data_IF_710319132721
#
_entry.id   IF_710319132721
#
_cell.length_a   1.000
_cell.length_b   1.000
_cell.length_c   1.000
_cell.angle_alpha   90.00
_cell.angle_beta   90.00
_cell.angle_gamma   90.00
#
_symmetry.space_group_name_H-M   'P 1'
#
loop_
_entity.id
_entity.type
_entity.pdbx_description
1 polymer ?
#
# COMPACT_ATOMS: atom_id res chain seq x y z
N UNK A 1 -86.26 -24.59 -2.01
CA UNK A 1 -86.89 -25.71 -1.45
C UNK A 1 -85.81 -25.72 -0.06
N UNK A 2 -86.69 -24.87 0.81
CA UNK A 2 -87.25 -25.06 2.09
C UNK A 2 -86.29 -26.31 3.17
N UNK A 3 -85.91 -25.85 4.22
CA UNK A 3 -86.35 -26.64 5.43
C UNK A 3 -85.14 -26.23 6.98
N UNK A 4 -85.16 -25.09 7.04
CA UNK A 4 -85.51 -25.21 8.52
C UNK A 4 -85.29 -26.86 9.45
N UNK A 5 -84.30 -26.47 10.79
CA UNK A 5 -85.53 -26.52 11.76
C UNK A 5 -84.57 -26.34 13.26
N UNK A 6 -84.76 -26.03 14.18
CA UNK A 6 -84.28 -25.11 15.52
C UNK A 6 -83.88 -26.10 16.66
N UNK A 7 -83.45 -25.21 17.83
CA UNK A 7 -83.25 -25.71 18.76
C UNK A 7 -82.07 -26.47 19.49
N UNK A 8 -81.29 -25.34 20.05
CA UNK A 8 -81.78 -24.12 21.43
C UNK A 8 -80.85 -25.53 22.90
N UNK A 9 -80.03 -25.14 23.27
CA UNK A 9 -79.70 -25.24 24.74
C UNK A 9 -78.78 -23.79 24.85
N UNK A 10 -78.83 -23.48 26.32
CA UNK A 10 -78.57 -22.42 26.57
C UNK A 10 -77.09 -23.15 27.85
N UNK A 11 -75.99 -22.90 27.78
CA UNK A 11 -74.72 -23.22 28.83
C UNK A 11 -74.15 -21.89 29.42
N UNK A 12 -73.83 -21.18 30.23
CA UNK A 12 -73.46 -19.90 30.70
C UNK A 12 -71.92 -20.22 30.94
N UNK A 13 -71.91 -18.93 30.09
CA UNK A 13 -70.14 -18.22 30.25
C UNK A 13 -69.51 -17.99 31.36
N UNK A 14 -68.93 -18.84 32.18
CA UNK A 14 -68.15 -18.14 33.40
C UNK A 14 -66.50 -18.51 34.33
N UNK A 15 -66.38 -19.64 33.66
CA UNK A 15 -65.04 -20.38 34.12
C UNK A 15 -64.38 -21.08 32.42
N UNK A 16 -64.17 -20.20 31.52
CA UNK A 16 -63.38 -20.80 30.36
C UNK A 16 -62.77 -19.39 30.18
N UNK A 17 -62.71 -18.36 30.69
CA UNK A 17 -62.32 -17.06 30.65
C UNK A 17 -60.84 -16.51 31.05
N UNK A 18 -60.96 -17.23 32.32
CA UNK A 18 -59.52 -17.43 33.22
C UNK A 18 -58.12 -18.17 32.75
N UNK A 19 -58.92 -19.58 32.35
CA UNK A 19 -57.52 -20.16 31.53
C UNK A 19 -56.64 -20.08 30.56
N UNK A 20 -57.92 -18.95 29.37
CA UNK A 20 -57.41 -18.78 28.31
C UNK A 20 -56.73 -17.54 28.19
N UNK A 21 -56.73 -16.72 29.54
CA UNK A 21 -55.78 -15.46 29.97
C UNK A 21 -54.31 -15.70 29.83
N UNK A 22 -54.27 -16.93 31.05
CA UNK A 22 -52.92 -17.37 31.29
C UNK A 22 -52.61 -17.86 30.41
N UNK A 23 -52.94 -18.48 29.71
CA UNK A 23 -52.06 -19.34 28.29
C UNK A 23 -51.68 -18.73 27.45
N UNK A 24 -52.28 -17.18 27.19
CA UNK A 24 -51.90 -16.66 25.94
C UNK A 24 -50.73 -15.52 26.98
N UNK A 25 -50.52 -15.18 28.34
CA UNK A 25 -49.65 -14.31 28.90
C UNK A 25 -48.57 -15.60 28.77
N UNK A 26 -47.82 -16.61 29.04
CA UNK A 26 -47.10 -17.79 28.86
C UNK A 26 -46.58 -17.91 27.52
N UNK A 27 -47.12 -17.55 26.50
CA UNK A 27 -46.56 -17.97 25.54
C UNK A 27 -46.28 -16.61 24.47
N UNK A 28 -46.14 -15.38 24.83
CA UNK A 28 -45.38 -14.02 24.72
C UNK A 28 -44.61 -13.99 25.33
N UNK A 29 -43.66 -14.58 26.35
CA UNK A 29 -42.39 -14.42 26.95
C UNK A 29 -41.44 -15.63 26.40
N UNK A 30 -41.97 -16.67 25.63
CA UNK A 30 -41.12 -17.98 25.50
C UNK A 30 -40.54 -17.33 23.79
N UNK A 31 -41.09 -16.83 23.17
CA UNK A 31 -41.32 -15.96 21.52
C UNK A 31 -39.82 -14.89 21.34
N UNK A 32 -39.97 -14.43 22.60
CA UNK A 32 -38.63 -13.19 22.26
C UNK A 32 -37.14 -13.65 22.28
N UNK A 33 -37.10 -14.85 23.58
CA UNK A 33 -35.89 -15.26 23.15
C UNK A 33 -35.88 -15.88 22.23
N UNK A 34 -36.58 -16.50 21.51
CA UNK A 34 -36.02 -17.26 20.64
C UNK A 34 -35.94 -16.81 18.97
N UNK A 35 -36.74 -15.32 18.99
CA UNK A 35 -36.51 -14.50 17.92
C UNK A 35 -35.13 -13.61 17.99
N UNK A 36 -34.98 -13.48 19.33
CA UNK A 36 -33.69 -12.36 20.01
C UNK A 36 -32.46 -13.44 19.46
N UNK A 37 -32.48 -15.07 19.90
CA UNK A 37 -31.33 -15.73 19.46
C UNK A 37 -31.51 -15.89 17.54
N UNK A 38 -32.76 -15.70 17.21
CA UNK A 38 -32.56 -16.03 15.38
C UNK A 38 -32.15 -14.24 14.63
N UNK A 39 -32.48 -13.49 15.27
CA UNK A 39 -31.67 -12.29 15.33
C UNK A 39 -30.50 -11.68 15.24
N UNK A 40 -29.75 -12.38 16.38
CA UNK A 40 -28.27 -12.43 16.78
C UNK A 40 -27.63 -12.50 15.10
N UNK A 41 -28.04 -11.77 14.35
CA UNK A 41 -26.97 -12.29 13.30
C UNK A 41 -25.66 -12.16 13.73
N UNK A 42 -24.66 -12.62 14.17
CA UNK A 42 -23.52 -12.70 14.01
C UNK A 42 -22.74 -12.24 13.07
N UNK A 43 -22.82 -10.99 12.79
CA UNK A 43 -21.89 -10.75 11.36
C UNK A 43 -20.61 -11.07 11.49
N UNK A 44 -20.52 -11.91 10.13
CA UNK A 44 -19.54 -13.07 10.02
C UNK A 44 -18.43 -12.27 9.85
N UNK A 45 -18.41 -11.22 9.39
CA UNK A 45 -16.96 -10.32 9.21
C UNK A 45 -16.52 -9.34 10.82
N UNK A 46 -17.29 -9.76 12.13
CA UNK A 46 -17.15 -9.47 13.10
C UNK A 46 -16.32 -10.33 14.24
N UNK A 47 -15.10 -10.31 14.04
CA UNK A 47 -14.56 -11.62 15.10
C UNK A 47 -14.75 -10.76 16.49
N UNK A 48 -15.49 -11.82 17.59
CA UNK A 48 -15.76 -11.69 18.67
C UNK A 48 -14.17 -11.96 19.31
N UNK A 49 -13.86 -11.22 20.52
CA UNK A 49 -12.74 -11.40 20.92
C UNK A 49 -12.93 -12.76 21.90
N UNK A 50 -13.87 -13.03 22.40
CA UNK A 50 -13.81 -14.53 22.67
C UNK A 50 -13.46 -15.62 21.86
N UNK A 51 -13.97 -15.55 20.20
CA UNK A 51 -13.52 -16.11 19.61
C UNK A 51 -12.25 -16.46 18.68
N UNK A 52 -11.64 -15.51 19.17
CA UNK A 52 -9.67 -15.79 19.14
C UNK A 52 -9.22 -15.83 20.30
N UNK A 53 -9.79 -16.54 21.55
CA UNK A 53 -8.75 -17.00 22.67
C UNK A 53 -8.34 -17.84 22.05
N UNK A 54 -8.31 -18.59 20.93
CA UNK A 54 -7.39 -19.73 20.98
C UNK A 54 -6.25 -19.33 20.03
N UNK A 55 -5.23 -19.95 19.75
CA UNK A 55 -3.53 -20.49 19.35
C UNK A 55 -4.06 -20.35 17.77
N UNK A 56 -4.82 -21.41 17.12
CA UNK A 56 -5.08 -21.58 15.85
C UNK A 56 -5.89 -20.26 15.25
N UNK A 57 -6.83 -19.91 16.54
CA UNK A 57 -7.47 -18.35 15.70
C UNK A 57 -6.76 -17.17 15.19
N UNK A 58 -5.68 -17.23 16.19
CA UNK A 58 -4.52 -16.45 16.08
C UNK A 58 -3.53 -16.41 15.68
N UNK A 59 -3.21 -17.43 14.90
CA UNK A 59 -2.51 -17.56 13.76
C UNK A 59 -2.96 -17.93 12.05
N UNK A 60 -4.70 -17.58 12.45
CA UNK A 60 -5.61 -17.87 11.21
C UNK A 60 -5.59 -16.22 10.51
N UNK A 61 -5.39 -15.51 12.13
CA UNK A 61 -5.82 -13.99 11.99
C UNK A 61 -4.32 -13.08 10.83
N UNK A 62 -2.91 -13.87 11.65
CA UNK A 62 -1.95 -13.40 11.14
C UNK A 62 -1.97 -13.98 9.77
N UNK A 63 -2.20 -14.96 9.50
CA UNK A 63 -1.77 -15.46 7.83
C UNK A 63 -2.72 -14.00 6.96
N UNK A 64 -3.94 -14.15 7.61
CA UNK A 64 -4.85 -13.15 6.84
C UNK A 64 -4.56 -11.60 6.93
N UNK A 65 -3.54 -11.05 7.73
CA UNK A 65 -2.60 -9.82 7.68
C UNK A 65 -1.60 -10.30 6.93
N UNK A 66 -0.71 -10.95 7.17
CA UNK A 66 0.32 -11.24 5.68
C UNK A 66 -0.39 -11.06 4.27
N UNK A 67 -1.63 -12.12 4.35
CA UNK A 67 -2.13 -11.86 2.61
C UNK A 67 -2.21 -10.30 2.29
N UNK A 68 -2.94 -9.69 3.31
CA UNK A 68 -3.70 -8.13 3.12
C UNK A 68 -2.55 -7.39 2.65
N UNK A 69 -1.14 -7.72 3.46
CA UNK A 69 0.11 -6.78 3.31
C UNK A 69 0.50 -7.40 2.24
N UNK A 70 0.51 -8.34 2.02
CA UNK A 70 1.18 -8.75 0.37
C UNK A 70 0.33 -8.13 -0.21
N UNK A 71 -1.29 -7.82 -0.80
CA UNK A 71 -2.13 -7.19 -1.17
C UNK A 71 -1.82 -5.39 -1.27
N UNK A 72 -0.89 -5.14 -0.99
CA UNK A 72 -0.85 -3.46 -0.92
C UNK A 72 0.43 -3.57 -1.48
N UNK A 73 0.96 -4.55 -1.60
CA UNK A 73 2.69 -4.41 -2.30
C UNK A 73 2.67 -5.30 -3.84
N UNK A 74 3.35 -5.81 -3.26
CA UNK A 74 3.27 -7.00 -5.22
C UNK A 74 2.55 -8.01 -5.72
N UNK A 75 1.76 -7.80 -4.53
CA UNK A 75 0.57 -9.11 -4.71
C UNK A 75 -0.94 -8.51 -4.92
N UNK A 76 -0.79 -7.41 -5.38
CA UNK A 76 -2.46 -6.62 -5.69
C UNK A 76 -2.13 -5.23 -6.20
N UNK A 77 -2.55 -5.23 -7.03
CA UNK A 77 -2.90 -3.57 -8.09
C UNK A 77 -2.99 -2.55 -6.71
N UNK A 78 -2.22 -1.76 -6.61
CA UNK A 78 -1.75 -0.74 -5.22
C UNK A 78 -1.21 0.13 -5.88
N UNK A 79 -0.96 1.10 -4.18
CA UNK A 79 -0.48 2.51 -4.82
C UNK A 79 0.87 2.23 -5.21
N UNK A 80 1.98 1.30 -4.98
CA UNK A 80 3.10 1.26 -5.71
C UNK A 80 3.20 1.34 -6.84
N UNK A 81 1.94 0.62 -7.75
CA UNK A 81 1.67 0.92 -9.49
C UNK A 81 1.13 2.11 -9.60
N UNK A 82 0.50 2.47 -9.08
CA UNK A 82 -0.69 3.75 -9.30
C UNK A 82 -0.02 4.84 -8.84
N UNK A 83 0.53 5.02 -7.42
CA UNK A 83 1.91 5.61 -7.38
C UNK A 83 2.81 5.41 -8.01
N UNK A 84 3.50 4.58 -9.07
CA UNK A 84 4.33 4.50 -10.21
C UNK A 84 3.85 5.52 -11.40
N UNK A 85 2.71 5.43 -11.79
CA UNK A 85 2.17 6.45 -12.74
C UNK A 85 1.81 7.36 -12.50
N UNK A 86 1.19 8.15 -11.31
CA UNK A 86 1.12 9.38 -10.81
C UNK A 86 2.71 10.09 -10.98
N UNK A 87 3.29 9.42 -10.60
CA UNK A 87 5.02 9.75 -10.67
C UNK A 87 5.68 9.73 -12.06
N UNK A 88 6.68 8.83 -12.50
CA UNK A 88 6.83 8.54 -13.80
C UNK A 88 7.79 7.20 -13.91
N UNK A 89 7.46 6.28 -13.22
CA UNK A 89 7.72 4.83 -13.23
C UNK A 89 6.98 4.08 -14.33
N UNK A 90 5.62 4.37 -14.28
CA UNK A 90 5.15 3.32 -15.46
C UNK A 90 4.30 4.53 -16.64
N UNK A 91 4.06 4.11 -17.32
CA UNK A 91 2.34 4.95 -18.01
C UNK A 91 1.79 4.10 -18.67
N UNK A 92 0.57 4.33 -18.41
CA UNK A 92 -0.59 3.69 -18.92
C UNK A 92 -0.59 2.63 -20.23
N UNK A 93 -1.18 2.09 -20.10
CA UNK A 93 -1.61 1.21 -21.45
C UNK A 93 -2.68 0.61 -21.38
N UNK A 94 -3.55 0.73 -20.66
CA UNK A 94 -5.10 0.50 -19.87
C UNK A 94 -6.27 0.41 -20.62
N UNK A 95 -6.96 0.30 -20.97
CA UNK A 95 -8.65 0.75 -20.78
C UNK A 95 -9.24 1.07 -19.66
N UNK A 96 -8.74 1.04 -18.61
CA UNK A 96 -9.24 2.04 -17.49
C UNK A 96 -9.20 2.89 -17.31
N UNK A 97 -10.04 3.81 -17.58
CA UNK A 97 -10.22 5.27 -17.25
C UNK A 97 -9.56 5.81 -16.15
N UNK A 98 -9.42 4.97 -15.04
CA UNK A 98 -8.66 5.52 -13.77
C UNK A 98 -7.35 5.17 -13.85
N UNK A 99 -6.41 4.44 -14.36
CA UNK A 99 -5.33 4.48 -14.87
C UNK A 99 -5.10 5.85 -15.82
N UNK A 100 -5.59 5.84 -16.61
CA UNK A 100 -5.22 7.39 -17.37
C UNK A 100 -5.51 8.43 -17.10
N UNK A 101 -6.60 8.52 -16.03
CA UNK A 101 -6.62 9.85 -15.02
C UNK A 101 -5.46 9.68 -14.22
N UNK A 102 -4.75 8.52 -13.92
CA UNK A 102 -3.88 8.81 -12.61
C UNK A 102 -2.38 8.98 -13.30
N UNK A 103 -2.64 8.46 -14.47
CA UNK A 103 -0.75 8.66 -15.32
C UNK A 103 -0.95 10.27 -15.92
N UNK A 104 -2.10 11.05 -15.99
CA UNK A 104 -2.08 12.34 -17.00
C UNK A 104 -2.30 13.24 -15.25
N UNK A 105 -2.14 12.58 -14.45
CA UNK A 105 -2.56 13.25 -13.08
C UNK A 105 -3.11 14.33 -13.03
N UNK A 106 -4.53 13.79 -13.26
CA UNK A 106 -5.75 14.25 -12.93
C UNK A 106 -7.06 13.49 -12.24
N UNK A 107 -6.48 12.82 -11.51
CA UNK A 107 -7.16 11.98 -10.43
C UNK A 107 -8.47 12.53 -10.15
N UNK A 108 -9.62 12.12 -9.71
CA UNK A 108 -10.77 12.41 -9.57
C UNK A 108 -11.15 11.48 -8.21
N UNK A 109 -12.05 11.91 -7.39
CA UNK A 109 -12.44 11.82 -5.59
C UNK A 109 -13.05 10.34 -6.12
N UNK A 110 -14.17 10.31 -7.02
CA UNK A 110 -14.33 9.30 -7.85
C UNK A 110 -14.39 7.98 -8.30
N UNK A 111 -12.68 8.00 -8.28
CA UNK A 111 -11.78 6.76 -9.20
C UNK A 111 -11.67 5.56 -8.31
N UNK A 112 -12.22 4.52 -8.76
CA UNK A 112 -12.66 3.36 -8.04
C UNK A 112 -11.35 2.52 -7.94
N UNK A 113 -10.35 2.43 -8.51
CA UNK A 113 -9.21 2.08 -8.41
C UNK A 113 -8.36 3.19 -7.05
N UNK A 114 -8.55 3.94 -6.63
CA UNK A 114 -7.79 4.49 -5.88
C UNK A 114 -8.94 4.40 -4.48
N UNK A 115 -9.94 4.06 -4.59
CA UNK A 115 -11.08 3.77 -3.52
C UNK A 115 -10.62 2.54 -2.82
N UNK A 116 -10.33 1.15 -3.98
CA UNK A 116 -10.16 -0.03 -3.85
C UNK A 116 -8.51 0.13 -2.98
N UNK A 117 -7.53 1.08 -3.50
CA UNK A 117 -6.04 1.04 -2.72
C UNK A 117 -6.35 1.50 -1.33
N UNK A 118 -7.09 2.69 -1.16
CA UNK A 118 -7.14 2.98 0.19
C UNK A 118 -8.04 2.11 0.98
N UNK A 119 -9.10 1.16 1.04
CA UNK A 119 -9.52 0.20 1.52
C UNK A 119 -8.44 -0.98 1.88
N UNK A 120 -7.55 -1.42 0.77
CA UNK A 120 -6.67 -2.29 1.38
C UNK A 120 -5.43 -1.97 2.30
N UNK A 121 -5.37 -0.59 2.53
CA UNK A 121 -4.32 -0.06 3.21
C UNK A 121 -5.08 -0.24 4.31
N UNK A 122 -6.44 0.24 4.98
CA UNK A 122 -7.17 0.48 5.75
C UNK A 122 -7.25 -1.18 6.44
N UNK A 123 -7.73 -1.98 5.35
CA UNK A 123 -8.03 -3.37 6.11
C UNK A 123 -7.08 -3.71 6.25
N UNK A 124 -5.36 -3.82 6.06
CA UNK A 124 -4.16 -3.87 6.32
C UNK A 124 -3.84 -3.96 7.77
N UNK A 125 -4.00 -2.25 8.24
CA UNK A 125 -3.93 -1.89 9.63
C UNK A 125 -5.11 -2.29 10.30
N UNK A 126 -6.21 -2.36 10.34
CA UNK A 126 -7.50 -2.96 11.04
C UNK A 126 -7.09 -4.77 11.09
N UNK A 127 -7.11 -5.46 10.24
CA UNK A 127 -6.53 -6.79 10.15
C UNK A 127 -5.27 -6.82 11.58
N UNK A 128 -4.26 -6.31 11.03
CA UNK A 128 -2.97 -6.09 12.15
C UNK A 128 -3.27 -5.88 13.45
N UNK A 129 -4.05 -5.00 13.25
CA UNK A 129 -4.41 -4.79 14.80
C UNK A 129 -5.11 -5.84 15.27
N UNK A 130 -5.77 -6.59 15.01
CA UNK A 130 -6.67 -7.49 15.02
C UNK A 130 -5.70 -9.04 15.64
N UNK A 131 -5.11 -9.03 14.69
CA UNK A 131 -4.02 -10.32 15.04
C UNK A 131 -2.77 -9.90 15.78
N UNK A 132 -2.42 -8.50 16.50
CA UNK A 132 -1.37 -8.10 17.66
C UNK A 132 -2.28 -8.65 18.67
N UNK A 133 -3.41 -8.45 18.99
CA UNK A 133 -5.02 -8.41 20.46
C UNK A 133 -4.51 -9.74 20.43
N UNK A 134 -5.16 -10.65 19.38
CA UNK A 134 -5.28 -12.04 19.24
C UNK A 134 -3.68 -12.92 20.16
N UNK A 135 -2.82 -12.37 18.69
CA UNK A 135 -1.19 -12.93 19.09
C UNK A 135 -0.92 -12.79 20.66
N UNK A 136 -1.18 -11.19 21.17
CA UNK A 136 -0.58 -10.92 22.56
C UNK A 136 -1.38 -11.72 24.06
N UNK A 137 -2.75 -12.48 23.13
CA UNK A 137 -3.30 -13.24 24.20
C UNK A 137 -3.10 -14.67 24.25
N UNK A 138 -3.53 -14.70 22.62
CA UNK A 138 -3.74 -16.58 22.62
C UNK A 138 -1.91 -17.03 22.80
N UNK A 139 -0.88 -16.36 21.69
CA UNK A 139 0.13 -16.40 21.76
C UNK A 139 1.94 -15.74 22.12
N UNK A 140 1.65 -15.11 23.13
CA UNK A 140 2.43 -14.29 23.37
C UNK A 140 4.41 -14.03 23.22
N UNK A 141 4.01 -15.19 23.02
CA UNK A 141 6.10 -15.76 23.25
C UNK A 141 6.40 -15.91 21.32
N UNK A 142 5.24 -15.69 20.60
CA UNK A 142 5.34 -15.33 19.28
C UNK A 142 5.70 -14.30 18.95
N UNK A 143 6.96 -13.50 18.96
CA UNK A 143 7.37 -12.63 19.56
C UNK A 143 7.89 -11.55 17.86
N UNK A 144 8.39 -12.43 17.14
CA UNK A 144 9.13 -12.82 15.71
C UNK A 144 7.40 -11.94 14.73
N UNK A 145 6.46 -12.89 14.94
CA UNK A 145 5.02 -12.99 14.31
C UNK A 145 4.37 -11.31 14.79
N UNK A 146 4.78 -11.39 16.04
CA UNK A 146 3.65 -10.28 16.20
C UNK A 146 4.81 -8.99 15.92
N UNK A 147 6.01 -9.21 16.00
CA UNK A 147 6.30 -7.86 15.10
C UNK A 147 6.59 -7.37 13.82
N UNK A 148 5.99 -8.75 12.91
CA UNK A 148 5.25 -8.48 11.84
C UNK A 148 4.01 -8.47 11.35
N UNK A 149 3.28 -8.28 12.29
CA UNK A 149 1.75 -7.57 12.33
C UNK A 149 2.55 -6.42 12.83
N UNK A 150 2.91 -5.80 13.30
CA UNK A 150 3.10 -3.97 13.59
C UNK A 150 3.96 -3.57 12.79
N UNK A 151 4.83 -4.55 11.99
CA UNK A 151 5.75 -3.71 10.66
C UNK A 151 4.67 -3.58 9.54
N UNK A 152 3.89 -4.70 9.59
CA UNK A 152 2.46 -4.27 8.38
C UNK A 152 1.66 -3.27 8.32
N UNK A 153 1.13 -3.13 9.91
CA UNK A 153 0.49 -2.11 10.45
C UNK A 153 1.00 -0.64 9.66
N UNK A 154 2.36 -0.33 10.67
CA UNK A 154 3.27 0.50 10.44
C UNK A 154 3.89 0.62 8.93
N UNK A 155 3.80 -0.10 7.95
CA UNK A 155 4.04 -0.26 6.13
C UNK A 155 2.36 0.56 5.88
N UNK A 156 1.50 0.09 5.96
CA UNK A 156 0.23 0.55 6.29
C UNK A 156 0.14 1.64 5.81
N UNK A 157 0.72 2.53 7.41
CA UNK A 157 0.09 3.64 7.55
C UNK A 157 1.35 5.02 7.16
N UNK A 158 2.99 4.29 6.65
CA UNK A 158 3.74 4.55 5.85
C UNK A 158 3.17 5.03 4.34
N UNK A 159 2.07 3.94 3.82
CA UNK A 159 2.38 4.40 2.47
C UNK A 159 0.76 4.92 2.16
N UNK A 160 -0.24 5.18 2.73
CA UNK A 160 -1.19 5.84 3.14
C UNK A 160 -0.75 7.51 3.58
N UNK A 161 0.32 7.68 3.96
CA UNK A 161 1.22 9.33 4.38
C UNK A 161 2.39 9.61 2.66
N UNK A 162 2.35 8.62 2.46
CA UNK A 162 3.33 8.69 1.21
C UNK A 162 2.77 8.95 0.38
N UNK A 163 1.21 8.21 -0.20
CA UNK A 163 0.73 8.59 -1.19
C UNK A 163 -0.32 9.32 -1.15
N UNK A 164 -1.22 9.49 -0.20
CA UNK A 164 -2.58 10.22 -0.45
C UNK A 164 -2.15 11.74 -0.05
N UNK A 165 -2.87 12.77 -0.20
CA UNK A 165 -3.41 13.97 0.14
C UNK A 165 -3.51 14.09 1.79
N UNK A 166 -3.08 15.57 2.24
CA UNK A 166 -3.49 15.37 4.03
C UNK A 166 -5.25 15.11 4.07
N UNK A 167 -5.23 15.07 5.31
CA UNK A 167 -6.99 14.64 5.74
C UNK A 167 -7.20 13.48 5.49
N UNK A 168 -6.56 12.63 5.58
CA UNK A 168 -7.44 11.60 5.82
C UNK A 168 -7.91 11.10 7.39
N UNK A 169 -9.05 10.50 7.06
CA UNK A 169 -9.49 9.33 8.35
C UNK A 169 -8.97 8.38 8.58
N UNK A 170 -8.30 8.34 10.05
CA UNK A 170 -8.33 7.47 10.63
C UNK A 170 -9.20 6.65 11.80
N UNK A 171 -10.25 5.92 11.37
CA UNK A 171 -11.12 5.05 12.37
C UNK A 171 -10.46 3.99 12.99
N UNK A 172 -10.92 3.74 13.67
CA UNK A 172 -10.77 2.37 14.55
C UNK A 172 -11.92 1.67 14.13
N UNK A 173 -11.62 0.45 13.54
CA UNK A 173 -12.43 -0.55 12.87
C UNK A 173 -12.30 -1.88 13.94
N UNK A 174 -11.78 -1.92 15.09
CA UNK A 174 -11.80 -2.65 16.05
C UNK A 174 -12.60 -2.21 17.25
N UNK A 175 -12.78 -1.17 17.33
CA UNK A 175 -13.86 -0.57 18.55
C UNK A 175 -15.56 -0.98 18.43
N UNK A 176 -16.38 -1.54 19.24
CA UNK A 176 -17.25 -2.16 19.09
C UNK A 176 -18.44 -0.68 20.22
N UNK A 177 -19.34 0.36 19.19
CA UNK A 177 -19.27 0.12 17.24
C UNK A 177 -17.78 0.65 16.97
N UNK A 178 -17.72 0.46 15.80
CA UNK A 178 -16.40 1.32 15.47
C UNK A 178 -16.74 2.81 15.39
N UNK A 179 -15.64 3.20 15.60
CA UNK A 179 -15.29 4.97 15.97
C UNK A 179 -14.73 5.27 14.70
N UNK A 180 -15.38 6.39 14.48
CA UNK A 180 -14.93 8.00 13.10
C UNK A 180 -13.85 8.10 13.47
N UNK A 181 -12.29 8.33 12.79
CA UNK A 181 -11.53 8.82 13.09
C UNK A 181 -11.55 10.54 12.50
N UNK A 182 -10.81 11.06 13.28
CA UNK A 182 -10.94 12.88 12.73
C UNK A 182 -9.56 12.85 11.21
N UNK A 183 -10.27 13.58 10.62
CA UNK A 183 -9.18 13.76 9.39
C UNK A 183 -7.77 14.16 9.93
N UNK A 184 -6.63 13.21 9.31
CA UNK A 184 -5.09 13.62 9.61
C UNK A 184 -4.19 14.04 8.72
N UNK A 185 -3.28 15.04 8.80
CA UNK A 185 -1.99 15.61 8.31
C UNK A 185 -1.56 14.16 7.83
N UNK A 186 -0.45 14.13 6.58
CA UNK A 186 0.39 12.89 6.49
C UNK A 186 1.78 13.19 7.79
N UNK A 187 1.87 14.09 8.03
CA UNK A 187 2.83 13.94 9.27
C UNK A 187 2.53 13.50 10.39
N UNK A 188 1.36 13.82 10.77
CA UNK A 188 0.40 12.78 11.75
C UNK A 188 0.43 11.28 12.30
N UNK A 189 0.32 10.90 10.43
CA UNK A 189 0.65 9.60 9.83
C UNK A 189 1.33 8.85 10.63
N UNK A 190 2.81 9.60 9.49
CA UNK A 190 3.83 9.19 9.43
C UNK A 190 4.33 8.84 11.14
N UNK A 191 3.90 10.12 12.04
CA UNK A 191 4.38 9.39 13.48
C UNK A 191 3.58 8.34 14.31
N UNK A 192 2.03 7.69 13.40
CA UNK A 192 1.43 6.92 14.01
C UNK A 192 2.86 5.71 13.20
N UNK A 193 2.73 5.65 12.09
CA UNK A 193 3.57 4.83 11.35
C UNK A 193 5.27 4.36 12.20
N UNK A 194 5.56 5.63 12.64
CA UNK A 194 6.97 5.43 13.35
C UNK A 194 6.57 4.76 14.98
N UNK A 195 4.99 4.78 15.45
CA UNK A 195 5.23 4.19 16.78
C UNK A 195 5.16 2.57 16.25
N UNK A 196 4.18 2.08 15.62
CA UNK A 196 3.83 1.31 15.07
C UNK A 196 5.04 0.49 14.76
N UNK A 197 6.06 1.04 14.30
CA UNK A 197 7.43 0.34 13.25
C UNK A 197 8.54 0.20 14.69
N UNK A 198 8.62 1.20 15.73
CA UNK A 198 9.36 1.14 16.72
C UNK A 198 8.83 -0.05 18.08
N UNK A 199 7.56 -0.40 17.87
CA UNK A 199 6.71 -1.37 18.30
C UNK A 199 7.04 -2.92 17.59
N UNK A 200 7.40 -2.58 16.05
CA UNK A 200 7.98 -3.71 15.75
C UNK A 200 9.44 -4.72 16.18
N UNK A 201 10.32 -2.91 16.09
CA UNK A 201 12.03 -3.81 16.89
C UNK A 201 11.53 -3.51 17.90
N UNK A 202 10.77 -3.32 18.92
CA UNK A 202 10.87 -4.23 20.53
C UNK A 202 10.46 -5.75 20.72
N UNK A 203 9.32 -6.13 19.46
CA UNK A 203 8.85 -7.32 19.45
C UNK A 203 9.87 -8.04 18.85
N UNK A 204 10.56 -7.67 17.95
CA UNK A 204 11.92 -8.23 17.12
C UNK A 204 13.26 -8.09 18.01
N UNK A 205 13.31 -7.94 19.51
CA UNK A 205 13.93 -8.06 20.10
C UNK A 205 15.48 -9.53 20.47
N UNK A 206 14.91 -10.61 19.55
CA UNK A 206 15.47 -11.97 19.95
C UNK A 206 16.80 -11.56 18.84
N UNK A 207 17.39 -12.81 19.46
CA UNK A 207 18.76 -13.72 18.46
C UNK A 207 18.23 -14.14 16.94
N UNK A 208 16.95 -14.69 16.99
CA UNK A 208 16.80 -15.91 16.40
C UNK A 208 16.46 -15.44 15.31
N UNK A 209 16.79 -15.96 13.72
CA UNK A 209 16.52 -15.62 12.53
C UNK A 209 15.58 -14.61 12.48
N UNK A 210 14.21 -15.22 12.90
CA UNK A 210 13.12 -14.64 12.42
C UNK A 210 13.10 -13.28 12.46
N UNK A 211 13.49 -13.25 14.26
CA UNK A 211 13.84 -11.81 14.84
C UNK A 211 14.40 -11.05 14.36
N UNK A 212 15.56 -11.14 14.02
CA UNK A 212 16.80 -10.72 13.21
C UNK A 212 16.50 -10.11 11.91
N UNK A 213 15.48 -10.85 11.59
CA UNK A 213 14.93 -10.45 9.73
C UNK A 213 13.72 -9.77 10.11
N UNK A 214 12.82 -9.96 11.09
CA UNK A 214 11.85 -8.62 11.20
C UNK A 214 12.43 -7.40 11.82
N UNK A 215 13.32 -7.07 12.67
CA UNK A 215 14.25 -6.32 13.26
C UNK A 215 14.41 -5.35 12.41
N UNK A 216 15.52 -5.66 10.93
CA UNK A 216 15.98 -5.28 10.39
C UNK A 216 14.60 -4.81 9.46
N UNK A 217 13.92 -5.36 8.75
CA UNK A 217 13.10 -4.90 8.50
C UNK A 217 12.09 -3.49 8.36
N UNK A 218 11.89 -3.70 9.55
CA UNK A 218 11.05 -2.44 10.95
C UNK A 218 12.13 -1.55 10.80
N UNK A 219 13.43 -1.52 11.00
CA UNK A 219 14.63 -0.53 10.91
C UNK A 219 14.54 0.30 9.84
N UNK A 220 14.34 -0.60 8.63
CA UNK A 220 14.43 -0.19 7.42
C UNK A 220 13.20 0.75 6.97
N UNK A 221 12.21 0.38 6.87
CA UNK A 221 10.66 1.18 7.21
C UNK A 221 11.02 2.03 7.77
N UNK A 222 10.88 2.13 9.33
CA UNK A 222 11.07 3.14 10.16
C UNK A 222 11.92 4.22 9.81
N UNK A 223 13.14 4.11 9.07
CA UNK A 223 14.31 5.43 8.48
C UNK A 223 13.54 5.90 7.06
N UNK A 224 13.08 5.10 6.57
CA UNK A 224 11.98 5.60 5.37
C UNK A 224 10.52 7.17 6.08
N UNK A 225 10.21 6.50 7.09
CA UNK A 225 8.88 7.48 8.63
C UNK A 225 10.35 8.50 8.92
N UNK A 226 11.39 8.49 8.89
CA UNK A 226 12.08 9.39 9.51
C UNK A 226 12.53 10.29 8.37
N UNK A 227 13.15 9.96 7.18
CA UNK A 227 13.17 10.79 5.71
C UNK A 227 11.67 11.72 5.62
N UNK A 228 10.98 10.96 5.17
CA UNK A 228 9.64 11.49 5.23
C UNK A 228 9.54 12.76 6.72
N UNK A 229 9.83 11.83 7.94
CA UNK A 229 9.65 13.68 8.66
C UNK A 229 11.02 14.33 8.76
N UNK A 230 12.07 14.25 8.04
CA UNK A 230 13.05 15.40 7.49
C UNK A 230 13.82 14.72 8.76
N UNK A 231 14.05 13.60 9.52
CA UNK A 231 14.87 13.46 10.39
C UNK A 231 15.72 12.02 10.00
N UNK A 232 17.01 13.05 9.51
CA UNK A 232 18.00 12.13 8.84
C UNK A 232 18.66 11.46 9.77
N UNK A 233 18.95 11.88 11.06
CA UNK A 233 19.97 11.49 11.98
C UNK A 233 19.32 9.72 12.41
N UNK A 234 17.64 10.42 12.57
CA UNK A 234 17.22 9.04 13.51
C UNK A 234 17.44 7.77 12.01
N UNK A 235 17.16 8.31 10.32
CA UNK A 235 17.27 7.93 9.49
C UNK A 235 18.61 6.78 9.31
N UNK A 236 20.10 7.62 9.32
CA UNK A 236 20.91 6.66 9.35
C UNK A 236 21.50 6.23 10.26
N UNK A 237 20.88 6.58 11.83
CA UNK A 237 21.42 5.38 13.21
C UNK A 237 20.45 3.76 12.69
N UNK A 238 19.24 4.43 12.00
CA UNK A 238 18.13 2.87 11.84
C UNK A 238 18.57 2.23 10.99
N UNK A 239 19.28 2.52 9.86
CA UNK A 239 19.94 1.52 8.72
C UNK A 239 21.39 1.46 8.87
N UNK A 240 22.21 1.83 9.75
CA UNK A 240 23.36 1.44 10.38
C UNK A 240 23.54 0.04 10.30
N UNK A 241 24.76 -0.74 9.68
CA UNK A 241 24.78 -2.27 10.15
C UNK A 241 23.72 -3.03 9.09
N UNK A 242 22.59 -2.85 8.63
CA UNK A 242 21.67 -3.77 7.94
C UNK A 242 22.92 -3.71 6.71
N UNK A 243 22.96 -4.93 6.22
CA UNK A 243 23.53 -5.75 5.39
C UNK A 243 23.02 -5.38 3.98
N UNK A 244 23.47 -4.85 2.82
CA UNK A 244 23.60 -5.14 1.33
C UNK A 244 22.78 -6.23 0.97
N UNK A 245 23.20 -7.41 1.61
CA UNK A 245 22.37 -8.89 1.03
C UNK A 245 21.13 -8.75 1.66
N UNK A 246 20.50 -8.16 2.62
CA UNK A 246 19.38 -8.28 3.58
C UNK A 246 18.63 -8.21 2.46
N UNK A 247 16.93 -8.71 2.88
CA UNK A 247 15.43 -8.67 1.90
C UNK A 247 14.72 -9.32 3.16
N UNK A 248 13.29 -8.67 3.16
CA UNK A 248 12.46 -9.11 3.63
C UNK A 248 11.81 -8.85 2.50
N UNK A 249 10.71 -10.05 1.92
CA UNK A 249 9.79 -10.48 0.78
C UNK A 249 8.72 -10.93 0.94
N UNK A 250 7.90 -10.57 0.01
CA UNK A 250 6.46 -11.40 -0.53
C UNK A 250 6.88 -12.53 -1.48
N UNK A 251 6.56 -13.40 -0.90
CA UNK A 251 6.37 -14.20 -2.01
C UNK A 251 5.05 -15.07 -2.66
N UNK A 252 4.74 -15.64 -3.83
CA UNK A 252 3.63 -15.82 -4.23
C UNK A 252 3.66 -17.42 -4.85
N UNK A 253 2.78 -17.69 -5.37
CA UNK A 253 2.10 -19.20 -5.74
C UNK A 253 0.96 -19.09 -6.57
N UNK A 254 0.55 -20.33 -7.24
CA UNK A 254 -0.43 -20.35 -8.43
C UNK A 254 -1.68 -20.80 -7.71
N UNK A 255 -1.69 -21.23 -6.31
CA UNK A 255 -2.59 -21.56 -5.59
C UNK A 255 -3.40 -20.53 -4.90
N UNK A 256 -2.36 -19.47 -4.30
CA UNK A 256 -2.78 -18.11 -3.57
C UNK A 256 -3.31 -16.83 -4.45
N UNK A 257 -1.69 -16.15 -4.84
CA UNK A 257 -1.29 -15.16 -5.67
C UNK A 257 -0.62 -15.14 -6.25
N UNK A 258 -0.45 -14.46 -7.61
CA UNK A 258 0.75 -14.29 -8.71
C UNK A 258 1.35 -13.55 -8.49
N UNK A 259 2.32 -12.61 -8.47
CA UNK A 259 3.18 -11.62 -8.90
C UNK A 259 1.85 -10.50 -9.43
N UNK A 260 1.98 -9.26 -8.81
CA UNK A 260 0.99 -8.96 -9.67
C UNK A 260 1.47 -7.12 -10.65
N UNK A 261 2.63 -7.29 -10.35
CA UNK A 261 3.95 -6.12 -10.80
C UNK A 261 3.80 -7.11 -12.53
N UNK A 262 4.05 -8.37 -12.26
CA UNK A 262 4.38 -8.93 -13.84
C UNK A 262 3.28 -9.09 -14.53
N UNK A 263 2.10 -9.53 -13.65
CA UNK A 263 0.95 -9.28 -14.09
C UNK A 263 -0.03 -8.57 -14.61
N UNK A 264 0.33 -7.12 -14.41
CA UNK A 264 -0.29 -6.23 -15.05
C UNK A 264 0.74 -5.45 -15.74
N UNK A 265 2.42 -5.56 -15.79
CA UNK A 265 3.12 -4.82 -16.33
C UNK A 265 3.32 -5.69 -17.58
N UNK A 266 4.05 -6.60 -17.41
CA UNK A 266 4.14 -7.84 -18.50
C UNK A 266 2.91 -8.91 -19.29
N UNK A 267 1.97 -8.96 -18.84
CA UNK A 267 1.24 -10.45 -18.66
C UNK A 267 0.27 -9.36 -19.42
N UNK A 268 -0.70 -8.84 -18.48
CA UNK A 268 -1.89 -7.70 -19.05
C UNK A 268 -1.53 -6.78 -19.92
N UNK A 269 -0.32 -6.15 -19.80
CA UNK A 269 -0.01 -5.11 -20.62
C UNK A 269 -0.63 -3.78 -20.41
N UNK A 270 -0.84 -3.56 -19.06
CA UNK A 270 -1.75 -2.24 -18.36
C UNK A 270 -0.36 -1.18 -18.07
N UNK A 271 0.14 -1.19 -17.82
CA UNK A 271 1.36 -0.57 -17.91
C UNK A 271 2.56 -0.81 -18.47
N UNK A 272 3.38 0.62 -18.76
CA UNK A 272 4.07 0.34 -19.38
C UNK A 272 5.33 1.36 -18.61
N UNK A 273 6.68 0.58 -19.27
CA UNK A 273 7.37 1.33 -18.09
C UNK A 273 7.92 2.34 -18.51
N UNK A 274 7.62 3.66 -17.98
CA UNK A 274 7.79 4.92 -18.34
C UNK A 274 9.70 5.49 -19.18
N UNK A 275 8.81 6.44 -19.33
CA UNK A 275 9.99 7.35 -20.49
C UNK A 275 10.79 8.79 -20.24
N UNK A 276 11.26 9.52 -20.44
CA UNK A 276 11.38 11.00 -21.08
C UNK A 276 10.56 10.98 -22.33
N UNK A 277 10.50 9.81 -23.48
CA UNK A 277 9.73 9.99 -24.75
C UNK A 277 8.91 8.82 -24.96
N UNK A 278 7.80 9.21 -24.86
CA UNK A 278 6.52 8.48 -25.15
C UNK A 278 5.64 8.77 -26.46
N UNK A 279 4.48 8.20 -26.33
CA UNK A 279 3.64 8.06 -27.41
C UNK A 279 3.79 7.40 -28.88
N UNK A 280 4.25 5.77 -29.00
CA UNK A 280 4.12 5.02 -30.19
C UNK A 280 4.44 5.91 -31.49
N UNK A 281 5.55 5.99 -30.85
CA UNK A 281 6.20 6.94 -31.79
C UNK A 281 6.18 7.93 -32.11
N UNK A 282 5.56 9.10 -31.37
CA UNK A 282 5.45 10.40 -32.09
C UNK A 282 6.22 10.68 -31.46
N UNK A 283 7.40 10.52 -29.93
CA UNK A 283 8.43 11.16 -29.58
C UNK A 283 8.23 12.32 -28.75
N UNK A 284 6.62 12.36 -28.08
CA UNK A 284 6.13 13.18 -26.89
C UNK A 284 7.23 13.52 -26.19
N UNK A 285 7.95 14.98 -25.98
CA UNK A 285 9.09 14.58 -24.54
C UNK A 285 8.11 15.27 -23.39
N UNK A 286 8.04 14.19 -22.33
CA UNK A 286 7.85 14.14 -20.88
C UNK A 286 8.74 14.63 -19.94
N UNK A 287 8.82 16.24 -19.60
CA UNK A 287 9.44 16.89 -19.33
C UNK A 287 10.11 16.22 -17.48
N UNK A 288 10.94 16.38 -17.22
CA UNK A 288 11.26 15.89 -15.79
C UNK A 288 10.79 14.48 -15.61
N UNK A 289 10.48 13.59 -16.28
CA UNK A 289 10.41 12.19 -16.60
C UNK A 289 11.68 11.42 -16.49
N UNK A 290 12.17 10.13 -15.49
CA UNK A 290 12.87 10.02 -15.83
C UNK A 290 12.98 8.92 -17.11
N UNK A 291 14.21 8.84 -17.87
CA UNK A 291 14.24 7.71 -19.38
C UNK A 291 14.51 6.08 -18.65
N UNK A 292 13.22 5.92 -18.33
CA UNK A 292 13.30 4.59 -17.70
C UNK A 292 13.91 3.37 -18.42
N UNK A 293 13.29 3.38 -19.88
CA UNK A 293 13.41 2.68 -20.81
C UNK A 293 14.40 2.99 -21.84
N UNK A 294 14.62 4.07 -22.13
CA UNK A 294 15.70 4.84 -23.20
C UNK A 294 17.19 4.60 -22.49
N UNK A 295 16.97 4.55 -21.29
CA UNK A 295 18.83 4.46 -20.52
C UNK A 295 19.56 4.06 -20.84
N UNK A 296 18.35 2.36 -20.78
CA UNK A 296 18.91 1.17 -20.91
C UNK A 296 19.55 -0.08 -20.16
N UNK A 297 19.32 1.12 -18.39
CA UNK A 297 19.61 0.67 -17.60
C UNK A 297 20.10 -0.78 -17.33
N UNK A 298 21.00 -1.48 -16.84
CA UNK A 298 21.27 -2.90 -16.94
C UNK A 298 20.34 -3.39 -15.68
N UNK A 299 19.79 -2.44 -14.18
CA UNK A 299 19.14 -2.54 -13.19
C UNK A 299 17.83 -2.66 -13.94
N UNK A 300 16.91 -2.36 -15.18
CA UNK A 300 15.74 -2.22 -15.51
C UNK A 300 15.63 -2.62 -16.74
N UNK A 301 16.23 -3.86 -17.12
CA UNK A 301 15.98 -4.14 -18.71
C UNK A 301 14.23 -4.23 -18.93
N UNK A 302 14.59 -3.65 -20.84
CA UNK A 302 12.79 -2.95 -20.71
C UNK A 302 12.95 -3.59 -22.08
N UNK A 303 12.47 -3.81 -23.03
CA UNK A 303 11.67 -4.85 -24.04
C UNK A 303 10.73 -3.87 -24.71
N UNK A 304 11.11 -3.20 -25.77
CA UNK A 304 10.42 -2.14 -26.51
C UNK A 304 10.05 -3.17 -27.91
N UNK A 305 8.68 -3.33 -28.21
CA UNK A 305 8.22 -3.95 -29.19
C UNK A 305 8.86 -3.00 -30.22
N UNK A 306 8.74 -4.65 -31.74
CA UNK A 306 9.59 -4.35 -32.95
C UNK A 306 8.47 -3.83 -33.64
N UNK A 307 8.96 -2.80 -34.95
CA UNK A 307 7.70 -2.87 -36.31
C UNK A 307 6.70 -2.59 -35.73
N UNK A 308 6.14 -1.94 -34.38
CA UNK A 308 4.69 -0.86 -34.66
C UNK A 308 3.52 -1.93 -34.01
N UNK A 309 4.05 -3.15 -33.51
CA UNK A 309 2.80 -4.05 -33.21
C UNK A 309 2.54 -3.05 -32.25
N UNK A 310 1.18 -2.66 -31.54
CA UNK A 310 -0.07 -2.46 -31.19
C UNK A 310 -0.19 -3.93 -29.80
N UNK A 311 1.07 -3.63 -28.19
CA UNK A 311 0.53 -4.84 -27.76
C UNK A 311 -0.06 -4.40 -26.26
N UNK A 312 -0.42 -3.14 -25.65
CA UNK A 312 -0.91 -2.64 -24.54
C UNK A 312 -2.64 -3.10 -24.69
N UNK A 313 -2.90 -3.64 -23.86
CA UNK A 313 -4.22 -3.90 -23.58
C UNK A 313 -5.21 -2.68 -23.90
N UNK A 314 -5.12 -1.52 -24.34
CA UNK A 314 -5.78 -0.39 -24.56
C UNK A 314 -6.15 -0.41 -26.21
N UNK A 315 -5.68 -1.71 -26.95
CA UNK A 315 -5.49 -1.91 -28.33
C UNK A 315 -4.26 -0.34 -29.05
N UNK A 316 -4.12 0.72 -28.25
CA UNK A 316 -3.45 2.03 -28.97
C UNK A 316 -1.90 1.92 -28.85
N UNK A 317 -1.47 1.22 -27.63
CA UNK A 317 -0.31 2.05 -27.11
C UNK A 317 0.74 0.66 -27.82
N UNK A 318 1.69 1.25 -27.59
CA UNK A 318 3.16 0.60 -27.81
C UNK A 318 3.91 -0.04 -25.97
N UNK A 319 3.25 -1.29 -25.60
CA UNK A 319 3.76 -1.40 -24.12
C UNK A 319 5.04 -1.43 -24.10
N UNK A 320 5.85 -0.79 -23.62
CA UNK A 320 7.10 -1.44 -22.78
C UNK A 320 7.38 -2.37 -21.61
N UNK A 321 7.95 -3.27 -21.80
CA UNK A 321 7.93 -4.41 -20.74
C UNK A 321 9.40 -4.48 -20.19
N UNK A 322 8.97 -4.79 -18.79
CA UNK A 322 10.66 -5.77 -18.42
C UNK A 322 10.42 -6.70 -17.77
N UNK A 323 11.51 -7.78 -17.57
CA UNK A 323 11.54 -9.39 -17.18
C UNK A 323 12.22 -9.17 -15.67
N UNK A 324 11.63 -8.05 -14.68
CA UNK A 324 12.69 -8.13 -13.67
C UNK A 324 11.58 -8.56 -12.75
N UNK A 325 10.31 -8.89 -13.12
CA UNK A 325 9.34 -10.01 -12.38
C UNK A 325 8.48 -11.27 -13.45
N UNK A 326 8.46 -12.31 -12.98
CA UNK A 326 8.16 -12.94 -13.53
C UNK A 326 6.56 -13.64 -12.34
N UNK A 327 6.26 -14.27 -12.93
CA UNK A 327 4.48 -15.01 -11.91
C UNK A 327 4.74 -15.31 -10.30
N UNK A 328 6.12 -15.74 -10.09
CA UNK A 328 6.23 -16.60 -9.02
C UNK A 328 7.26 -15.75 -8.73
N UNK A 329 8.49 -14.35 -9.18
CA UNK A 329 8.97 -13.84 -8.33
C UNK A 329 8.86 -13.33 -7.25
N UNK A 330 9.75 -13.26 -6.02
CA UNK A 330 9.54 -12.64 -4.63
C UNK A 330 9.65 -10.89 -4.98
N UNK A 331 9.08 -10.46 -4.58
CA UNK A 331 9.04 -8.92 -4.18
C UNK A 331 9.40 -8.80 -2.77
N UNK A 332 10.57 -8.22 -3.16
CA UNK A 332 11.26 -7.60 -1.84
C UNK A 332 10.21 -6.34 -1.21
N UNK A 333 9.96 -6.45 -0.25
CA UNK A 333 9.10 -5.44 0.56
C UNK A 333 10.18 -3.73 1.28
N UNK A 334 11.02 -4.49 1.62
CA UNK A 334 11.71 -3.94 2.05
C UNK A 334 13.92 -4.48 1.87
N UNK A 335 14.59 -3.98 1.30
CA UNK A 335 15.87 -4.67 1.31
C UNK A 335 17.17 -3.56 1.59
N UNK A 336 18.44 -4.86 1.92
CA UNK A 336 19.38 -3.72 1.96
C UNK A 336 20.20 -2.66 1.23
N UNK A 337 19.39 -2.55 -0.51
CA UNK A 337 19.66 -1.76 -1.10
C UNK A 337 19.31 -0.38 -0.25
N UNK A 338 17.84 -0.44 0.03
CA UNK A 338 16.80 0.37 0.48
C UNK A 338 17.51 1.46 1.61
N UNK A 339 18.34 0.41 2.40
CA UNK A 339 19.28 0.40 3.53
C UNK A 339 20.81 1.69 3.16
N UNK A 340 21.18 1.28 1.91
CA UNK A 340 22.00 2.10 1.47
C UNK A 340 21.83 2.97 0.55
N UNK A 341 20.38 3.56 -0.07
CA UNK A 341 19.78 4.85 -0.34
C UNK A 341 19.63 5.75 0.30
N UNK A 342 19.22 5.50 1.35
CA UNK A 342 19.06 6.02 2.95
C UNK A 342 20.00 6.78 3.72
N UNK A 343 21.61 5.82 3.45
CA UNK A 343 22.59 6.35 3.93
C UNK A 343 23.30 7.17 2.69
N UNK A 344 23.02 6.90 1.68
CA UNK A 344 23.74 7.79 0.54
C UNK A 344 22.72 9.19 0.66
N UNK A 345 21.31 9.05 1.09
CA UNK A 345 20.46 10.76 1.35
C UNK A 345 21.38 11.41 2.18
N UNK A 346 21.29 10.44 3.60
CA UNK A 346 21.41 11.27 4.52
C UNK A 346 23.67 11.90 4.41
N UNK A 347 24.23 11.24 3.94
CA UNK A 347 25.23 11.79 3.73
C UNK A 347 25.32 12.70 2.31
N UNK A 348 24.34 13.05 1.87
CA UNK A 348 23.98 13.88 0.50
C UNK A 348 23.26 15.05 1.26
N UNK A 349 22.46 14.95 2.59
CA UNK A 349 22.17 16.19 2.73
C UNK A 349 22.91 16.84 4.25
N UNK A 350 24.10 16.21 4.62
CA UNK A 350 25.46 15.85 5.50
C UNK A 350 26.47 16.96 4.41
N UNK A 351 26.08 17.10 3.59
CA UNK A 351 27.33 17.75 2.39
C UNK A 351 28.75 16.99 2.70
N UNK A 352 28.37 15.50 3.24
CA UNK A 352 28.97 14.31 2.63
C UNK A 352 29.50 14.10 1.64
N UNK A 353 29.88 14.75 0.29
CA UNK A 353 30.31 14.36 -1.04
C UNK A 353 30.72 13.15 -1.18
N UNK A 354 31.90 12.43 -0.63
CA UNK A 354 32.69 11.27 -0.57
C UNK A 354 32.13 9.91 -0.27
N UNK A 355 31.04 10.35 1.26
CA UNK A 355 30.41 9.16 1.49
C UNK A 355 30.06 8.78 0.34
N UNK A 356 28.53 9.81 0.13
CA UNK A 356 27.57 9.35 -0.83
C UNK A 356 27.70 9.25 -1.69
N UNK A 357 28.92 9.28 -2.56
CA UNK A 357 29.40 9.18 -3.80
C UNK A 357 30.00 7.23 -3.79
N UNK A 358 30.67 7.15 -3.06
CA UNK A 358 31.52 6.01 -2.33
C UNK A 358 30.18 4.95 -2.20
N UNK A 359 29.07 4.94 -1.76
CA UNK A 359 27.79 4.64 -1.46
C UNK A 359 27.17 4.09 -2.49
N UNK A 360 27.17 4.85 -3.53
CA UNK A 360 26.14 5.25 -4.91
C UNK A 360 27.27 4.15 -5.69
N UNK A 361 28.94 4.29 -5.56
CA UNK A 361 29.43 3.13 -6.69
C UNK A 361 30.04 1.77 -6.16
N UNK A 362 29.97 1.56 -4.75
CA UNK A 362 29.96 0.22 -4.46
C UNK A 362 28.83 -0.28 -4.89
N UNK A 363 27.58 -0.05 -5.03
CA UNK A 363 26.43 -0.48 -5.37
C UNK A 363 26.82 -0.64 -7.00
N UNK A 364 26.73 -0.17 -7.38
CA UNK A 364 27.22 -0.03 -8.85
C UNK A 364 28.21 -0.92 -9.49
N UNK A 365 29.25 -1.33 -8.81
CA UNK A 365 30.57 -1.87 -8.79
C UNK A 365 30.00 -3.40 -8.50
N UNK A 366 29.24 -3.49 -7.49
CA UNK A 366 28.85 -5.06 -6.74
C UNK A 366 27.46 -5.08 -6.91
N UNK A 367 26.33 -4.65 -8.43
CA UNK A 367 25.20 -4.49 -7.91
C UNK A 367 24.11 -6.24 -7.40
N UNK A 368 23.55 -6.37 -6.48
CA UNK A 368 22.72 -7.27 -6.08
C UNK A 368 21.66 -7.39 -6.89
N UNK A 369 21.25 -9.15 -6.73
CA UNK A 369 20.04 -9.45 -7.90
C UNK A 369 18.56 -8.72 -7.41
N UNK A 370 18.14 -7.83 -7.99
CA UNK A 370 17.16 -7.55 -8.24
C UNK A 370 16.06 -8.12 -9.14
N UNK A 371 14.60 -8.28 -8.82
CA UNK A 371 13.68 -9.87 -8.53
C UNK A 371 14.47 -10.98 -9.64
N UNK A 372 14.27 -11.15 -10.95
CA UNK A 372 14.52 -12.02 -12.02
C UNK A 372 16.35 -11.50 -12.34
N UNK A 373 16.84 -10.12 -12.17
CA UNK A 373 17.97 -9.58 -12.94
C UNK A 373 19.04 -9.77 -11.72
N UNK A 374 20.23 -10.11 -12.70
CA UNK A 374 21.33 -9.99 -12.21
C UNK A 374 22.04 -8.91 -12.87
N UNK A 375 22.20 -7.94 -12.50
CA UNK A 375 22.42 -6.27 -13.27
C UNK A 375 24.16 -6.83 -13.49
N UNK A 376 24.71 -6.39 -14.40
CA UNK A 376 25.96 -6.22 -14.64
C UNK A 376 26.64 -4.99 -13.90
N UNK A 377 28.15 -5.19 -13.71
CA UNK A 377 28.38 -3.75 -13.17
C UNK A 377 28.11 -2.42 -13.71
N UNK A 378 28.28 -1.74 -13.24
CA UNK A 378 27.94 -0.19 -14.00
C UNK A 378 29.22 0.38 -13.53
N UNK A 379 29.59 1.30 -14.85
CA UNK A 379 30.80 2.49 -14.28
C UNK A 379 30.25 3.84 -13.08
N UNK A 380 31.89 3.80 -12.41
CA UNK A 380 31.66 4.69 -11.46
C UNK A 380 30.81 5.97 -11.80
N UNK A 381 30.07 6.53 -10.78
CA UNK A 381 29.75 8.00 -11.22
C UNK A 381 30.29 8.66 -10.64
N UNK A 382 30.36 9.87 -11.33
CA UNK A 382 31.32 11.43 -10.75
C UNK A 382 30.17 12.51 -10.60
N UNK A 383 31.04 13.14 -9.49
CA UNK A 383 30.37 14.53 -8.97
C UNK A 383 29.60 15.58 -10.09
N UNK A 384 28.53 15.57 -9.85
CA UNK A 384 28.35 16.68 -10.27
C UNK A 384 28.33 18.07 -10.56
N UNK A 385 28.95 18.41 -9.57
CA UNK A 385 29.93 19.50 -8.70
C UNK A 385 28.71 20.39 -7.82
N UNK A 386 27.91 20.42 -7.96
CA UNK A 386 26.90 21.40 -7.77
C UNK A 386 25.71 20.46 -6.43
N UNK A 387 25.17 20.76 -5.80
CA UNK A 387 24.31 20.22 -4.50
C UNK A 387 22.90 19.93 -5.47
N UNK A 388 22.51 21.27 -6.55
CA UNK A 388 21.25 20.17 -7.02
C UNK A 388 21.42 18.96 -8.23
N UNK A 389 22.88 19.07 -8.73
CA UNK A 389 23.08 17.88 -9.71
C UNK A 389 23.27 16.88 -8.71
N UNK A 390 23.84 17.11 -7.68
CA UNK A 390 23.98 15.66 -6.49
C UNK A 390 22.71 15.24 -6.50
N UNK A 391 21.32 16.02 -6.05
CA UNK A 391 20.42 15.71 -5.35
C UNK A 391 19.53 15.13 -6.72
N UNK A 392 19.65 15.63 -7.95
CA UNK A 392 19.45 14.90 -9.07
C UNK A 392 20.02 13.56 -9.42
N UNK A 393 20.96 13.59 -8.85
CA UNK A 393 21.57 12.27 -9.32
C UNK A 393 21.12 11.06 -8.11
N UNK A 394 21.17 11.33 -7.07
CA UNK A 394 20.96 10.60 -6.09
C UNK A 394 19.26 9.88 -6.16
N UNK A 395 18.44 10.80 -6.48
CA UNK A 395 17.20 10.64 -6.70
C UNK A 395 16.92 10.06 -8.21
N UNK A 396 17.53 9.94 -9.17
CA UNK A 396 17.46 8.93 -10.47
C UNK A 396 18.39 7.60 -10.14
N UNK A 397 19.31 7.89 -9.76
CA UNK A 397 19.95 6.60 -8.60
C UNK A 397 19.02 5.64 -8.25
N UNK A 398 18.42 6.17 -6.67
CA UNK A 398 17.37 5.90 -6.16
C UNK A 398 16.19 4.75 -7.22
N UNK A 399 15.43 5.69 -7.75
CA UNK A 399 14.44 5.17 -8.79
C UNK A 399 14.89 4.26 -9.54
N UNK A 400 16.37 3.95 -10.00
CA UNK A 400 16.25 2.74 -10.47
C UNK A 400 16.46 1.38 -9.44
N UNK A 401 17.10 1.66 -8.63
CA UNK A 401 17.24 0.89 -7.94
C UNK A 401 15.98 0.23 -6.81
N UNK A 402 14.76 1.10 -6.90
CA UNK A 402 13.49 0.86 -5.85
C UNK A 402 12.40 0.85 -6.78
N UNK A 403 12.42 0.32 -8.30
CA UNK A 403 11.35 0.46 -9.60
C UNK A 403 10.33 -0.05 -9.08
N UNK A 404 9.08 0.72 -9.60
CA UNK A 404 8.03 -0.45 -9.37
C UNK A 404 7.97 -0.50 -7.75
N UNK A 405 8.27 -0.27 -6.46
CA UNK A 405 8.77 -0.94 -5.12
C UNK A 405 8.15 0.33 -4.10
N UNK A 406 6.61 0.97 -4.97
CA UNK A 406 6.07 2.29 -3.91
C UNK A 406 6.84 3.28 -3.28
N UNK A 407 8.33 3.66 -3.82
CA UNK A 407 8.64 4.70 -3.09
C UNK A 407 8.74 5.92 -3.64
N UNK A 408 8.77 5.89 -5.33
CA UNK A 408 9.04 6.90 -6.51
C UNK A 408 7.83 8.27 -6.03
N UNK A 409 6.64 7.83 -5.80
CA UNK A 409 5.94 8.92 -5.53
C UNK A 409 6.32 9.77 -3.85
N UNK A 410 6.77 9.46 -2.94
CA UNK A 410 6.80 9.95 -1.78
C UNK A 410 8.34 10.50 -1.55
N UNK A 411 9.26 10.43 -2.81
CA UNK A 411 10.37 10.70 -3.22
C UNK A 411 10.77 12.05 -4.09
N UNK A 412 9.16 11.67 -5.16
CA UNK A 412 9.07 13.13 -5.32
C UNK A 412 8.53 14.53 -5.02
N UNK A 413 7.26 13.95 -4.02
CA UNK A 413 6.40 14.94 -2.71
C UNK A 413 7.63 15.46 -1.91
N UNK A 414 8.60 14.14 -1.54
CA UNK A 414 10.13 14.88 -0.86
C UNK A 414 10.91 15.93 -1.50
N UNK A 415 11.30 15.67 -2.29
CA UNK A 415 12.05 16.51 -3.47
C UNK A 415 11.07 18.36 -3.19
N UNK A 416 10.24 17.91 -3.30
CA UNK A 416 9.12 19.79 -3.11
C UNK A 416 9.41 20.11 -1.59
N UNK A 417 8.92 19.59 -0.62
CA UNK A 417 8.87 19.76 0.43
C UNK A 417 10.64 20.22 0.90
N UNK A 418 11.28 19.02 1.03
CA UNK A 418 12.58 19.04 1.52
C UNK A 418 13.93 19.43 0.81
N UNK A 419 13.75 19.96 -0.50
CA UNK A 419 14.81 20.10 -1.33
C UNK A 419 14.73 21.13 -2.10
N UNK A 420 13.79 21.73 -1.99
CA UNK A 420 12.70 23.38 -2.28
C UNK A 420 13.07 23.27 -4.40
N UNK A 421 12.42 22.21 -4.91
CA UNK A 421 11.66 22.02 -5.62
C UNK A 421 10.40 22.50 -5.88
N UNK A 422 9.97 22.24 -7.29
CA UNK A 422 8.15 22.85 -7.11
C UNK A 422 7.43 21.52 -8.28
N UNK A 423 6.81 21.59 -8.37
CA UNK A 423 5.64 20.62 -9.01
C UNK A 423 5.98 20.78 -10.16
N UNK A 424 6.46 21.98 -10.90
CA UNK A 424 6.50 22.11 -12.08
C UNK A 424 7.86 21.21 -12.77
N UNK A 425 8.53 21.17 -12.01
CA UNK A 425 10.17 21.19 -12.20
C UNK A 425 10.42 19.59 -11.28
N UNK A 426 9.62 18.56 -10.76
CA UNK A 426 9.68 17.48 -10.40
C UNK A 426 8.75 16.16 -10.61
N UNK A 427 7.81 16.89 -11.28
CA UNK A 427 6.75 16.18 -11.61
C UNK A 427 6.31 16.11 -13.38
N UNK A 428 6.01 14.85 -13.75
CA UNK A 428 5.26 14.48 -15.48
C UNK A 428 5.17 16.34 -16.00
N UNK A 429 5.52 16.59 -16.95
CA UNK A 429 4.98 18.35 -17.99
C UNK A 429 4.87 17.75 -19.25
N UNK A 430 4.10 18.54 -19.87
CA UNK A 430 4.19 18.32 -20.90
C UNK A 430 2.57 17.46 -21.68
N UNK A 431 2.78 17.49 -22.77
CA UNK A 431 1.49 16.41 -23.78
C UNK A 431 1.66 15.07 -23.43
N UNK A 432 0.33 15.00 -23.08
CA UNK A 432 0.10 13.48 -22.85
C UNK A 432 -0.09 12.55 -23.84
N UNK A 433 0.41 11.53 -24.32
CA UNK A 433 0.63 10.70 -25.54
C UNK A 433 -1.00 10.12 -26.14
N UNK A 434 -2.17 10.12 -24.55
CA UNK A 434 -3.58 9.59 -24.90
C UNK A 434 -4.49 10.77 -25.59
N UNK A 435 -3.65 12.32 -25.28
CA UNK A 435 -4.06 13.42 -25.33
C UNK A 435 -4.08 14.30 -24.63
N UNK A 436 -4.44 15.74 -24.36
CA UNK A 436 -4.16 16.74 -23.51
C UNK A 436 -3.01 16.95 -22.92
N UNK A 437 -2.66 17.55 -21.64
CA UNK A 437 -1.66 17.67 -20.86
C UNK A 437 -1.35 17.07 -19.88
N UNK A 438 -0.58 17.06 -18.55
CA UNK A 438 -0.16 16.57 -18.15
C UNK A 438 -0.90 17.31 -16.56
N UNK A 439 -1.65 17.04 -16.20
CA UNK A 439 -2.23 17.96 -14.59
C UNK A 439 -0.88 18.17 -13.59
N UNK A 440 -1.65 18.49 -12.41
CA UNK A 440 -1.11 19.00 -11.23
C UNK A 440 -1.78 18.56 -9.94
N UNK A 441 -1.64 17.01 -10.29
CA UNK A 441 -1.68 16.56 -8.76
C UNK A 441 -0.09 15.47 -8.92
N UNK A 442 0.10 15.73 -7.49
CA UNK A 442 0.98 15.24 -6.35
C UNK A 442 0.98 14.55 -5.16
N UNK A 443 -0.17 13.66 -5.53
CA UNK A 443 -1.05 13.02 -4.51
C UNK A 443 -2.24 12.51 -5.17
N UNK A 444 -2.15 11.14 -4.12
CA UNK A 444 -3.75 10.15 -4.65
C UNK A 444 -4.70 11.19 -3.65
N UNK A 445 -6.11 11.68 -4.40
CA UNK A 445 -7.34 12.04 -3.37
C UNK A 445 -7.39 11.14 -2.29
N UNK A 446 -8.17 11.31 -1.34
CA UNK A 446 -9.24 10.59 -0.39
C UNK A 446 -10.63 10.89 -1.07
N UNK A 447 -10.82 9.48 -1.31
CA UNK A 447 -12.14 9.12 -2.25
C UNK A 447 -13.66 9.73 -1.61
N UNK A 448 -14.29 9.65 -2.39
CA UNK A 448 -15.74 9.90 -2.51
C UNK A 448 -16.51 9.23 -1.34
N UNK A 449 -15.82 7.60 -0.63
CA UNK A 449 -16.30 6.77 -0.04
C UNK A 449 -16.32 6.84 1.14
N UNK A 450 -15.39 7.90 1.65
CA UNK A 450 -14.97 8.15 3.30
C UNK A 450 -15.91 9.25 3.22
N UNK A 451 -17.16 9.82 2.79
CA UNK A 451 -18.01 11.12 2.80
C UNK A 451 -19.18 10.29 3.76
N UNK A 452 -19.24 8.55 4.06
CA UNK A 452 -19.78 8.28 4.64
C UNK A 452 -19.19 8.57 6.54
N UNK A 453 -17.99 8.94 6.35
CA UNK A 453 -17.53 9.33 8.04
C UNK A 453 -17.79 10.62 8.07
N UNK A 454 -18.67 10.85 9.09
CA UNK A 454 -19.38 12.52 9.76
C UNK A 454 -18.23 13.18 9.67
N UNK A 455 -16.53 12.48 10.02
CA UNK A 455 -15.42 13.96 10.24
C UNK A 455 -14.66 14.35 9.03
N UNK A 456 -15.03 13.57 7.98
CA UNK A 456 -14.17 13.53 5.98
C UNK A 456 -15.19 14.69 5.92
N UNK A 457 -14.19 15.41 5.45
CA UNK A 457 -14.73 16.77 4.52
C UNK A 457 -13.73 17.28 3.06
N UNK A 458 -13.25 15.47 2.60
CA UNK A 458 -12.30 15.92 1.70
C UNK A 458 -10.97 16.39 2.03
N UNK A 459 -10.16 15.89 0.93
CA UNK A 459 -8.33 16.01 1.60
C UNK A 459 -8.20 17.74 2.00
N UNK A 460 -7.71 18.02 3.27
CA UNK A 460 -7.57 19.14 3.27
C UNK A 460 -6.66 19.86 3.01
N UNK A 461 -5.72 19.55 2.22
CA UNK A 461 -5.08 20.21 1.17
C UNK A 461 -3.82 18.86 -0.11
N UNK A 462 -3.98 19.40 -1.21
CA UNK A 462 -3.71 18.69 -1.85
C UNK A 462 -1.65 18.65 -2.45
N UNK A 463 -1.28 19.44 -1.35
CA UNK A 463 0.01 19.48 -1.13
C UNK A 463 1.35 18.30 -1.37
N UNK A 464 1.94 18.24 -1.52
CA UNK A 464 3.07 17.20 -1.39
C UNK A 464 3.36 17.09 -0.15
#
# INVERSE_FOLDING_TARGET
MTMNYTMGRSCSPRRLGATLLVALTLTSTACSSASDRLLAVTDPDIINPSDVASAAAAQALANGTINTFRSITGGGESTWMFGGLLADEWSTSSTFIQNDETDQRVIKEDNGSVTTMLRNLYRTRTRANESIMALTIAQPTLRALIAEMYLARGFAELQLASDFCNGIPISDGNALPPVDGPPLSNAQIFTMAAASLDSAMQFANGTDAQSVLMNRAAKVVRARVALALNDYTTAGTLVAGVPTAFAYTHTFSLTTTSNTLWGQGLSARRYSVGDSLEGNRRDILVTNAIPFSSAKDPRLPVTIPTSGAINGQDGLTYTRTTTLWQQLTPVDVVNGVDARMIEAEVALKAGNVTSWLAIHNALRAAPPKLGEIQPTAMPALVDPGTTEGRVSLHFREKAFWTFGRGQRLGDMRRLIKQYGRTEANTFPQGLHYKGGSYGKDVNLPVVTAERNNPNFKGCTDRLP
#
